data_IF_201727342527
#
_entry.id   IF_201727342527
#
_cell.length_a   1.000
_cell.length_b   1.000
_cell.length_c   1.000
_cell.angle_alpha   90.00
_cell.angle_beta   90.00
_cell.angle_gamma   90.00
#
_symmetry.space_group_name_H-M   'P 1'
#
loop_
_entity.id
_entity.type
_entity.pdbx_description
1 polymer ?
#
# COMPACT_ATOMS: atom_id res chain seq x y z
N UNK A 1 -2.36 4.87 -1.91
CA UNK A 1 -1.23 4.01 -3.09
C UNK A 1 -1.31 3.68 -4.15
N UNK A 2 -0.85 3.21 -4.93
CA UNK A 2 -1.14 2.58 -6.18
C UNK A 2 0.07 2.38 -7.18
N UNK A 3 0.03 2.20 -8.42
CA UNK A 3 1.32 2.36 -9.25
C UNK A 3 1.28 3.56 -10.23
N UNK A 4 2.72 3.31 -10.90
CA UNK A 4 2.77 4.51 -12.20
C UNK A 4 3.60 5.46 -11.54
N UNK A 5 3.14 7.01 -12.26
CA UNK A 5 4.19 8.07 -11.58
C UNK A 5 3.30 8.75 -10.36
N UNK A 6 1.78 8.33 -10.70
CA UNK A 6 0.80 9.45 -10.11
C UNK A 6 0.46 8.42 -8.60
N UNK A 7 1.24 7.39 -8.14
CA UNK A 7 0.60 6.33 -7.52
C UNK A 7 0.51 6.70 -5.80
N UNK A 8 0.66 8.33 -5.53
CA UNK A 8 0.31 8.54 -4.47
C UNK A 8 -0.75 9.36 -4.45
N UNK A 9 -2.13 8.64 -5.18
CA UNK A 9 -3.27 9.07 -5.07
C UNK A 9 -3.91 10.20 -4.53
N UNK A 10 -3.94 10.32 -3.49
CA UNK A 10 -4.31 11.84 -2.56
C UNK A 10 -3.67 13.21 -2.70
N UNK A 11 -1.90 13.16 -3.17
CA UNK A 11 -1.21 14.01 -3.86
C UNK A 11 -1.70 14.30 -5.66
N UNK A 12 -2.60 13.73 -5.76
CA UNK A 12 -2.92 14.26 -7.28
C UNK A 12 -4.47 15.23 -7.20
N UNK A 13 -5.03 14.79 -6.22
CA UNK A 13 -6.05 15.80 -5.79
C UNK A 13 -5.51 17.54 -5.88
N UNK A 14 -6.50 18.31 -6.41
CA UNK A 14 -6.51 19.93 -6.00
C UNK A 14 -7.37 20.69 -6.04
N UNK A 15 -8.58 20.14 -6.20
CA UNK A 15 -9.54 20.35 -5.63
C UNK A 15 -10.96 19.57 -5.56
N UNK A 16 -11.81 19.52 -4.36
CA UNK A 16 -12.69 19.00 -3.78
C UNK A 16 -14.27 19.80 -3.34
N UNK A 17 -15.39 18.82 -3.79
CA UNK A 17 -17.05 18.98 -3.65
C UNK A 17 -16.97 18.44 -2.48
N UNK A 18 -17.82 19.13 -1.53
CA UNK A 18 -17.79 18.02 -0.42
C UNK A 18 -19.32 19.14 0.55
N UNK A 19 -20.40 18.20 0.53
CA UNK A 19 -21.34 18.66 1.11
C UNK A 19 -21.05 18.53 3.17
N UNK A 20 -21.23 19.05 3.74
CA UNK A 20 -21.21 19.11 4.87
C UNK A 20 -22.46 18.56 5.87
N UNK A 21 -22.40 18.40 6.96
CA UNK A 21 -23.45 17.61 7.71
C UNK A 21 -24.79 18.93 8.03
N UNK A 22 -24.72 20.13 7.97
CA UNK A 22 -25.44 21.24 7.70
C UNK A 22 -26.16 21.35 6.13
N UNK A 23 -25.55 20.46 5.29
CA UNK A 23 -25.86 20.45 3.83
C UNK A 23 -25.64 21.85 3.41
N UNK A 24 -24.32 22.09 3.45
CA UNK A 24 -23.90 23.51 2.69
C UNK A 24 -22.81 22.41 2.02
N UNK A 25 -22.61 23.17 0.84
CA UNK A 25 -21.69 22.50 -0.07
C UNK A 25 -20.25 23.69 -0.37
N UNK A 26 -19.48 22.66 0.36
CA UNK A 26 -18.34 23.74 0.12
C UNK A 26 -17.19 23.34 -1.09
N UNK A 27 -16.34 24.18 -1.70
CA UNK A 27 -14.80 23.64 -2.94
C UNK A 27 -14.20 24.43 -2.06
N UNK A 28 -12.70 23.57 -2.63
CA UNK A 28 -11.91 23.65 -2.19
C UNK A 28 -10.92 24.15 -2.74
N UNK A 29 -9.70 25.02 -2.54
CA UNK A 29 -8.72 25.40 -3.06
C UNK A 29 -9.38 26.52 -4.15
N UNK A 30 -8.63 26.55 -5.18
CA UNK A 30 -9.26 27.38 -6.46
C UNK A 30 -10.26 27.16 -6.88
N UNK A 31 -11.08 25.69 -6.48
CA UNK A 31 -12.37 25.13 -7.21
C UNK A 31 -13.14 26.06 -6.00
N UNK A 32 -12.96 27.00 -4.81
CA UNK A 32 -14.12 27.39 -4.67
C UNK A 32 -14.64 28.97 -5.26
N UNK A 33 -13.54 29.04 -6.43
CA UNK A 33 -13.61 30.59 -7.06
C UNK A 33 -14.84 29.78 -8.11
N UNK A 34 -15.96 30.67 -8.29
CA UNK A 34 -16.68 30.07 -9.26
C UNK A 34 -16.46 29.64 -10.89
N UNK A 35 -15.82 30.96 -10.83
CA UNK A 35 -15.34 30.80 -12.90
C UNK A 35 -13.64 30.65 -12.68
N UNK A 36 -13.06 29.88 -11.78
CA UNK A 36 -11.50 30.23 -12.00
C UNK A 36 -11.17 29.29 -12.75
N UNK A 37 -10.06 29.69 -13.91
CA UNK A 37 -9.43 28.87 -14.72
C UNK A 37 -8.64 27.77 -14.05
N UNK A 38 -8.23 28.06 -12.99
CA UNK A 38 -7.40 27.64 -12.48
C UNK A 38 -7.14 26.43 -11.49
N UNK A 39 -8.77 26.54 -11.88
CA UNK A 39 -9.69 25.23 -10.28
C UNK A 39 -8.94 23.86 -10.25
N UNK A 40 -8.26 23.42 -10.74
CA UNK A 40 -7.75 22.28 -10.50
C UNK A 40 -6.83 22.02 -11.47
N UNK A 41 -5.99 23.30 -11.96
CA UNK A 41 -4.35 23.25 -11.90
C UNK A 41 -3.26 23.69 -10.78
N UNK A 42 -3.68 24.50 -9.72
CA UNK A 42 -3.05 24.48 -8.63
C UNK A 42 -3.42 23.90 -7.25
N UNK A 43 -2.80 23.57 -6.50
CA UNK A 43 -3.01 23.65 -4.73
C UNK A 43 -2.51 24.74 -4.20
N UNK A 44 -1.67 25.55 -4.70
CA UNK A 44 -1.81 27.20 -4.22
C UNK A 44 -3.47 27.93 -3.86
N UNK A 45 -3.86 27.70 -2.44
CA UNK A 45 -4.95 28.51 -2.06
C UNK A 45 -4.76 29.91 -1.28
N UNK A 46 -5.62 30.42 -1.13
CA UNK A 46 -5.37 31.86 -0.19
C UNK A 46 -6.33 31.31 1.01
N UNK A 47 -5.68 30.93 2.41
CA UNK A 47 -6.17 30.61 3.55
C UNK A 47 -5.97 29.34 3.92
N UNK A 48 -6.38 28.45 4.72
CA UNK A 48 -6.12 26.96 4.70
C UNK A 48 -6.16 26.10 4.17
N UNK A 49 -5.22 25.58 3.38
CA UNK A 49 -5.47 23.99 3.15
C UNK A 49 -6.51 22.90 3.99
N UNK A 50 -7.60 22.87 3.44
CA UNK A 50 -8.85 22.17 4.10
C UNK A 50 -9.04 20.63 3.58
N UNK A 51 -8.23 20.49 2.36
CA UNK A 51 -8.61 19.20 1.52
C UNK A 51 -8.15 17.65 2.36
N UNK A 52 -7.12 17.76 3.04
CA UNK A 52 -6.50 16.55 4.19
C UNK A 52 -7.26 16.60 5.04
N UNK A 53 -8.16 17.73 5.28
CA UNK A 53 -9.43 17.39 6.34
C UNK A 53 -10.99 16.22 5.90
N UNK A 54 -10.58 16.18 4.30
CA UNK A 54 -11.96 15.47 3.45
C UNK A 54 -11.02 13.82 3.67
N UNK A 55 -10.22 13.63 3.54
CA UNK A 55 -9.75 12.42 3.29
C UNK A 55 -9.56 11.32 4.90
N UNK A 56 -9.51 10.57 4.46
CA UNK A 56 -10.04 9.13 5.97
C UNK A 56 -10.52 10.57 7.01
N UNK A 57 -11.87 10.99 6.98
CA UNK A 57 -12.31 11.59 8.03
C UNK A 57 -14.19 11.25 7.79
N UNK A 58 -14.52 11.87 8.95
CA UNK A 58 -16.42 11.93 8.61
C UNK A 58 -16.50 13.53 8.70
N UNK A 59 -15.80 14.31 7.88
CA UNK A 59 -16.33 15.72 8.22
C UNK A 59 -17.13 16.18 7.09
N UNK A 60 -17.37 15.54 6.29
CA UNK A 60 -18.12 15.82 5.25
C UNK A 60 -18.48 14.74 4.02
N UNK A 61 -19.52 14.42 3.04
CA UNK A 61 -19.74 13.44 1.56
C UNK A 61 -19.20 14.28 1.01
N UNK A 62 -17.85 14.00 -0.12
CA UNK A 62 -17.36 14.59 -1.37
C UNK A 62 -17.80 14.08 -2.36
N UNK A 63 -18.33 14.80 -3.47
CA UNK A 63 -19.38 15.44 -4.16
C UNK A 63 -18.63 14.89 -5.53
N UNK A 64 -17.91 15.40 -5.57
CA UNK A 64 -16.51 15.83 -6.68
C UNK A 64 -15.36 15.96 -6.44
N UNK A 65 -14.41 15.31 -7.40
CA UNK A 65 -13.22 15.40 -7.06
C UNK A 65 -11.81 15.31 -7.93
N UNK A 66 -11.29 16.69 -8.20
CA UNK A 66 -10.57 16.43 -9.42
C UNK A 66 -9.38 15.69 -9.09
N UNK A 67 -8.54 14.74 -10.13
CA UNK A 67 -7.66 14.32 -10.19
C UNK A 67 -6.77 14.80 -11.36
N UNK A 68 -4.94 14.98 -10.64
CA UNK A 68 -4.04 15.10 -12.02
C UNK A 68 -3.80 13.82 -13.04
N UNK A 69 -3.79 14.07 -14.09
CA UNK A 69 -3.27 12.26 -15.14
C UNK A 69 -2.25 12.91 -15.59
N UNK A 70 -1.20 11.92 -15.21
CA UNK A 70 -0.07 11.87 -15.83
C UNK A 70 -0.30 11.60 -17.83
N UNK A 71 0.26 12.48 -18.30
CA UNK A 71 0.90 12.63 -19.70
C UNK A 71 0.85 11.07 -20.35
N UNK A 72 0.67 10.94 -21.47
CA UNK A 72 1.24 9.59 -22.05
C UNK A 72 2.29 9.58 -22.73
N UNK A 73 3.13 8.90 -22.03
CA UNK A 73 4.69 8.62 -22.51
C UNK A 73 4.90 8.20 -24.08
N UNK A 74 5.72 8.49 -24.25
CA UNK A 74 6.29 8.10 -25.54
C UNK A 74 6.89 6.54 -25.45
N UNK A 75 7.61 6.28 -24.34
CA UNK A 75 8.03 4.86 -23.85
C UNK A 75 7.60 4.85 -22.46
N UNK A 76 8.12 3.08 -22.28
CA UNK A 76 7.61 2.79 -21.02
C UNK A 76 8.82 2.00 -21.08
N UNK A 77 9.30 1.79 -19.98
CA UNK A 77 10.55 0.46 -19.61
C UNK A 77 10.14 0.04 -18.14
N UNK A 78 9.44 -1.42 -18.48
CA UNK A 78 9.17 -2.61 -17.33
C UNK A 78 10.40 -2.91 -16.85
N UNK A 79 10.61 -2.88 -15.40
CA UNK A 79 11.94 -2.71 -14.84
C UNK A 79 11.36 -3.91 -13.36
N UNK A 80 12.41 -4.85 -13.36
CA UNK A 80 12.18 -5.98 -12.54
C UNK A 80 13.77 -6.28 -11.77
N UNK A 81 13.45 -6.96 -10.71
CA UNK A 81 14.93 -6.98 -9.92
C UNK A 81 14.29 -7.91 -9.03
N UNK A 82 15.21 -9.14 -8.57
CA UNK A 82 14.64 -10.47 -8.08
C UNK A 82 15.94 -10.51 -7.24
N UNK A 83 15.80 -10.40 -5.74
CA UNK A 83 16.72 -10.84 -4.76
C UNK A 83 16.98 -12.41 -4.36
N UNK A 84 18.01 -12.93 -4.42
CA UNK A 84 17.95 -14.57 -4.39
C UNK A 84 17.83 -15.12 -3.03
N UNK A 85 18.73 -13.64 -1.77
CA UNK A 85 18.90 -13.91 -0.53
C UNK A 85 18.07 -13.42 0.09
N UNK A 86 17.33 -13.99 1.42
CA UNK A 86 16.61 -13.31 1.92
C UNK A 86 16.87 -12.06 2.89
N UNK A 87 18.08 -11.78 3.75
CA UNK A 87 19.02 -10.90 4.28
C UNK A 87 19.17 -9.91 2.84
N UNK A 88 18.98 -10.31 1.31
CA UNK A 88 19.79 -9.16 0.42
C UNK A 88 18.55 -7.96 0.59
N UNK A 89 16.92 -8.49 1.04
CA UNK A 89 16.39 -7.38 1.09
C UNK A 89 16.89 -5.99 1.93
N UNK A 90 18.03 -6.12 2.78
CA UNK A 90 18.52 -4.58 2.93
C UNK A 90 18.98 -4.02 2.47
N UNK A 91 20.18 -4.46 1.53
CA UNK A 91 20.44 -3.88 0.60
C UNK A 91 19.59 -3.25 -0.30
N UNK A 92 18.71 -4.03 -0.50
CA UNK A 92 17.72 -3.62 -1.58
C UNK A 92 17.14 -2.42 -1.31
N UNK A 93 16.67 -2.22 -0.50
CA UNK A 93 15.81 -1.44 0.18
C UNK A 93 16.49 0.24 -0.02
N UNK A 94 17.69 -0.25 0.65
CA UNK A 94 18.71 0.83 0.80
C UNK A 94 19.07 1.76 -0.49
N UNK A 95 19.64 0.71 -1.40
CA UNK A 95 19.42 1.02 -2.63
C UNK A 95 18.56 1.54 -3.66
N UNK A 96 17.37 1.00 -3.78
CA UNK A 96 15.72 1.39 -4.46
C UNK A 96 15.91 2.84 -3.75
N UNK A 97 15.77 2.72 -2.30
CA UNK A 97 15.46 4.11 -1.12
C UNK A 97 15.86 5.02 -1.54
N UNK A 98 17.56 5.29 -1.93
CA UNK A 98 18.37 6.07 -2.39
C UNK A 98 18.15 6.77 -3.88
N UNK A 99 17.86 5.76 -4.52
CA UNK A 99 17.07 6.07 -6.04
C UNK A 99 16.01 6.61 -6.08
N UNK A 100 14.89 6.33 -4.95
CA UNK A 100 14.20 7.46 -5.25
C UNK A 100 13.72 8.48 -4.57
N UNK A 101 14.81 8.64 -3.58
CA UNK A 101 15.33 10.35 -2.87
C UNK A 101 15.76 10.96 -4.15
N UNK A 102 16.93 10.68 -4.65
CA UNK A 102 17.83 11.61 -5.52
C UNK A 102 16.85 11.82 -6.91
N UNK A 103 16.20 11.22 -6.85
CA UNK A 103 15.05 11.00 -8.90
C UNK A 103 15.91 10.47 -9.50
N UNK A 104 16.60 9.02 -9.56
CA UNK A 104 16.99 8.53 -10.29
C UNK A 104 15.72 7.42 -10.54
N UNK A 105 14.55 7.27 -9.47
CA UNK A 105 13.13 6.22 -9.46
C UNK A 105 12.01 7.29 -9.27
N UNK A 106 11.11 7.42 -10.01
CA UNK A 106 10.14 8.50 -10.12
C UNK A 106 8.54 7.95 -9.66
N UNK A 107 8.68 6.61 -10.26
CA UNK A 107 7.42 6.24 -9.88
C UNK A 107 7.71 5.34 -8.67
N UNK A 108 6.52 4.37 -8.23
CA UNK A 108 6.78 3.48 -6.86
C UNK A 108 7.32 2.33 -7.44
N UNK A 109 8.02 1.82 -6.56
CA UNK A 109 9.11 0.67 -6.67
C UNK A 109 7.79 -0.16 -5.14
N UNK A 110 7.21 -1.31 -5.91
CA UNK A 110 6.76 -2.08 -5.22
C UNK A 110 7.09 -3.38 -5.22
N UNK A 111 7.82 -3.89 -3.88
CA UNK A 111 8.17 -5.00 -3.38
C UNK A 111 7.37 -5.90 -2.94
N UNK A 112 7.57 -7.37 -3.31
CA UNK A 112 6.67 -8.24 -3.22
C UNK A 112 7.79 -9.85 -2.44
N UNK A 113 6.98 -10.32 -1.76
CA UNK A 113 7.52 -11.64 -1.16
C UNK A 113 7.12 -12.95 -2.17
N UNK A 114 8.81 -14.20 -2.07
CA UNK A 114 7.94 -15.07 -2.70
C UNK A 114 6.65 -15.64 -2.58
N UNK A 115 6.40 -16.11 -1.19
CA UNK A 115 5.32 -16.50 -0.58
C UNK A 115 4.26 -15.21 -1.33
N UNK A 116 3.84 -14.33 -1.39
CA UNK A 116 2.73 -13.54 -2.17
C UNK A 116 2.61 -13.18 -3.30
N UNK A 117 4.04 -13.98 -4.13
CA UNK A 117 4.13 -14.35 -5.95
C UNK A 117 3.43 -15.60 -5.89
N UNK A 118 3.55 -16.64 -4.99
CA UNK A 118 2.80 -17.92 -5.18
C UNK A 118 1.45 -18.09 -4.60
N UNK A 119 1.23 -17.22 -3.46
CA UNK A 119 -0.29 -16.46 -3.18
C UNK A 119 -1.53 -16.09 -4.54
N UNK A 120 -0.77 -15.12 -5.42
CA UNK A 120 -1.34 -14.64 -6.42
C UNK A 120 -1.59 -15.67 -7.63
N UNK A 121 -0.07 -16.89 -7.89
CA UNK A 121 -0.35 -17.63 -8.75
C UNK A 121 -0.53 -18.96 -8.58
N UNK A 122 -1.39 -19.37 -7.12
CA UNK A 122 -2.18 -20.56 -6.98
C UNK A 122 -2.95 -20.67 -5.47
N UNK A 123 -3.45 -22.10 -5.20
CA UNK A 123 -3.87 -22.27 -4.08
C UNK A 123 -2.51 -22.97 -3.18
N UNK A 124 -2.58 -22.64 -1.57
CA UNK A 124 -1.96 -23.14 -0.49
C UNK A 124 -1.39 -24.68 -0.62
N UNK A 125 -2.13 -25.16 -1.32
CA UNK A 125 -2.41 -26.62 -1.20
C UNK A 125 -1.31 -27.26 -2.82
N UNK A 126 -1.50 -26.35 -3.85
CA UNK A 126 -0.74 -26.66 -4.69
C UNK A 126 0.93 -26.72 -4.51
N UNK A 127 1.67 -26.10 -3.26
CA UNK A 127 2.58 -25.81 -2.85
C UNK A 127 3.02 -26.61 -1.20
N UNK A 128 2.33 -26.97 -0.84
CA UNK A 128 2.16 -27.41 0.91
C UNK A 128 0.99 -27.94 1.52
N UNK A 129 0.61 -29.25 1.45
CA UNK A 129 -0.53 -29.98 2.06
C UNK A 129 -0.08 -30.59 3.38
N UNK A 130 0.91 -30.51 4.27
CA UNK A 130 1.48 -30.38 5.38
C UNK A 130 0.82 -29.30 6.43
N UNK A 131 0.95 -29.72 7.55
CA UNK A 131 0.21 -29.11 8.58
C UNK A 131 0.68 -27.38 8.49
N UNK A 132 0.12 -26.24 9.64
CA UNK A 132 0.75 -25.28 9.73
C UNK A 132 0.93 -24.26 8.26
N UNK A 133 2.18 -23.34 8.00
CA UNK A 133 2.55 -22.35 7.40
C UNK A 133 3.36 -23.07 6.46
N UNK A 134 3.71 -22.68 5.20
CA UNK A 134 4.87 -23.63 4.30
C UNK A 134 6.22 -23.13 4.98
N UNK A 135 6.70 -24.52 5.12
CA UNK A 135 8.27 -24.66 6.00
C UNK A 135 9.32 -23.88 5.08
N UNK A 136 10.11 -23.24 5.84
CA UNK A 136 11.44 -22.58 4.93
C UNK A 136 12.31 -23.46 4.15
N UNK A 137 12.54 -24.55 4.29
CA UNK A 137 12.80 -25.74 3.39
C UNK A 137 12.49 -25.90 1.86
N UNK A 138 10.74 -26.02 2.07
CA UNK A 138 9.73 -25.76 0.62
C UNK A 138 9.63 -24.58 -0.10
N UNK A 139 10.22 -23.46 0.64
CA UNK A 139 10.32 -22.36 0.61
C UNK A 139 11.43 -21.99 -0.66
N UNK A 140 12.41 -22.63 0.06
CA UNK A 140 13.80 -22.61 -0.76
C UNK A 140 13.60 -23.75 -1.85
N UNK A 141 12.55 -25.00 -1.74
CA UNK A 141 12.99 -25.40 -2.93
C UNK A 141 11.00 -24.72 -4.28
N UNK A 142 10.71 -24.48 -3.73
CA UNK A 142 9.85 -23.72 -4.62
C UNK A 142 10.63 -22.23 -5.18
N UNK A 143 11.36 -21.48 -4.60
CA UNK A 143 12.09 -20.64 -5.15
C UNK A 143 12.83 -20.60 -6.19
N UNK A 144 13.72 -22.14 -6.40
CA UNK A 144 14.53 -22.76 -7.09
C UNK A 144 13.38 -23.20 -8.66
N UNK A 145 12.38 -23.83 -8.11
CA UNK A 145 11.70 -23.96 -8.93
C UNK A 145 10.89 -23.55 -10.01
N UNK A 146 10.18 -21.91 -9.16
CA UNK A 146 9.89 -21.24 -9.73
C UNK A 146 10.36 -19.81 -10.62
N UNK A 147 11.81 -20.11 -9.94
CA UNK A 147 12.99 -18.78 -10.55
C UNK A 147 12.89 -17.25 -10.23
N UNK A 148 12.08 -17.45 -8.93
CA UNK A 148 11.55 -15.98 -8.36
C UNK A 148 12.70 -16.62 -6.73
N UNK A 149 12.90 -14.87 -6.14
CA UNK A 149 13.91 -14.54 -5.56
C UNK A 149 13.38 -14.89 -4.50
N UNK A 150 13.91 -14.30 -3.19
CA UNK A 150 12.80 -14.59 -1.80
C UNK A 150 12.29 -13.13 -1.67
N UNK A 151 12.86 -12.19 -2.42
CA UNK A 151 12.25 -10.84 -2.79
C UNK A 151 12.20 -9.80 -4.44
N UNK A 152 11.67 -9.35 -4.46
CA UNK A 152 11.07 -9.11 -6.06
C UNK A 152 10.62 -7.66 -6.21
N UNK A 153 11.27 -6.68 -6.67
CA UNK A 153 10.89 -5.71 -7.12
C UNK A 153 10.12 -5.29 -8.58
N UNK A 154 9.35 -4.28 -8.19
CA UNK A 154 9.14 -3.77 -9.88
C UNK A 154 8.42 -2.44 -10.25
N UNK A 155 9.02 -2.34 -11.16
CA UNK A 155 8.31 -0.39 -11.49
C UNK A 155 8.74 -0.22 -12.59
N UNK A 156 8.40 0.77 -13.20
CA UNK A 156 8.44 2.08 -14.53
C UNK A 156 8.88 2.84 -14.93
N UNK A 157 9.37 2.73 -15.58
CA UNK A 157 10.59 3.92 -16.18
C UNK A 157 9.56 4.70 -17.68
N UNK A 158 8.83 5.86 -17.37
CA UNK A 158 7.85 6.51 -18.54
C UNK A 158 8.86 7.66 -18.91
N UNK A 159 8.45 8.02 -20.29
CA UNK A 159 9.05 9.49 -20.89
C UNK A 159 9.54 9.17 -21.98
N UNK A 160 10.56 9.53 -22.93
CA UNK A 160 11.74 9.58 -24.07
C UNK A 160 11.78 8.34 -23.84
N UNK A 161 12.53 7.45 -24.81
CA UNK A 161 12.97 6.11 -25.26
C UNK A 161 14.55 6.95 -24.76
N UNK A 162 14.80 7.76 -25.49
CA UNK A 162 16.76 8.12 -24.64
C UNK A 162 16.84 8.16 -23.40
N UNK A 163 15.51 8.50 -22.41
CA UNK A 163 16.24 8.84 -21.26
C UNK A 163 15.30 8.22 -20.75
N UNK A 164 14.57 6.57 -20.60
CA UNK A 164 14.26 5.32 -19.98
C UNK A 164 15.23 4.93 -19.63
N UNK A 165 15.98 4.74 -21.00
CA UNK A 165 17.11 3.46 -21.92
C UNK A 165 17.91 4.08 -20.78
N UNK A 166 19.00 5.37 -20.58
CA UNK A 166 20.24 5.39 -19.69
C UNK A 166 19.46 5.78 -18.26
N UNK A 167 18.52 6.13 -18.04
CA UNK A 167 17.94 5.98 -16.18
C UNK A 167 17.94 4.72 -16.09
N UNK A 168 17.54 3.11 -16.84
CA UNK A 168 17.44 1.90 -16.74
C UNK A 168 19.07 1.76 -16.13
N UNK A 169 19.82 2.21 -17.65
CA UNK A 169 21.55 1.73 -17.12
C UNK A 169 22.30 2.19 -16.15
N UNK A 170 21.78 3.31 -15.55
CA UNK A 170 22.30 3.46 -14.07
C UNK A 170 21.48 2.84 -13.55
N UNK A 171 20.27 2.90 -13.13
CA UNK A 171 19.96 1.82 -11.83
C UNK A 171 20.72 0.48 -12.19
N UNK A 172 20.83 -0.33 -13.45
CA UNK A 172 21.34 -1.58 -13.50
C UNK A 172 22.85 -1.31 -12.87
N UNK A 173 23.63 -0.56 -13.20
CA UNK A 173 24.85 -0.62 -13.05
C UNK A 173 24.93 -0.31 -11.28
N UNK A 174 23.91 0.25 -10.46
CA UNK A 174 23.94 0.76 -9.20
C UNK A 174 23.63 -0.76 -8.88
N UNK A 175 22.78 -1.19 -8.69
CA UNK A 175 22.02 -2.81 -8.73
C UNK A 175 23.30 -3.73 -8.69
N UNK A 176 23.75 -3.54 -9.51
CA UNK A 176 24.69 -4.69 -10.16
C UNK A 176 26.18 -4.56 -8.95
N UNK A 177 26.49 -3.34 -8.55
CA UNK A 177 27.62 -3.19 -7.95
C UNK A 177 26.34 -3.15 -6.41
N UNK A 178 25.84 -2.74 -6.18
CA UNK A 178 25.42 -3.07 -4.43
C UNK A 178 25.05 -4.38 -4.41
N UNK A 179 24.04 -5.04 -4.94
CA UNK A 179 23.64 -6.13 -5.20
C UNK A 179 23.72 -7.65 -6.35
N UNK A 180 24.97 -7.89 -6.32
CA UNK A 180 25.85 -8.69 -7.23
C UNK A 180 24.90 -10.16 -7.55
N UNK A 181 24.31 -10.60 -6.37
CA UNK A 181 23.39 -11.59 -6.17
C UNK A 181 21.65 -11.55 -6.95
N UNK A 182 21.66 -10.83 -7.40
CA UNK A 182 19.98 -10.19 -7.82
C UNK A 182 20.33 -10.25 -9.06
N UNK A 183 18.90 -9.80 -9.93
CA UNK A 183 19.11 -10.49 -11.17
C UNK A 183 18.01 -9.17 -11.90
N UNK A 184 18.57 -7.90 -12.47
CA UNK A 184 17.65 -7.03 -12.96
C UNK A 184 17.36 -7.45 -14.46
N UNK A 185 16.02 -6.98 -15.08
CA UNK A 185 15.68 -7.22 -15.96
C UNK A 185 15.15 -5.78 -16.52
N UNK A 186 15.27 -4.84 -18.09
CA UNK A 186 14.26 -4.45 -18.07
C UNK A 186 13.97 -4.79 -19.65
N UNK A 187 12.30 -4.25 -19.95
CA UNK A 187 11.86 -4.54 -21.09
C UNK A 187 10.94 -3.44 -21.72
N UNK A 188 11.21 -2.90 -22.92
CA UNK A 188 11.45 -1.23 -23.62
C UNK A 188 10.39 -1.48 -24.79
N UNK A 189 8.95 -0.58 -24.17
CA UNK A 189 8.16 -0.55 -24.84
C UNK A 189 7.79 0.66 -25.48
N UNK A 190 7.76 0.77 -26.77
CA UNK A 190 7.93 2.63 -27.40
C UNK A 190 6.34 2.68 -28.60
N UNK A 191 6.37 3.35 -29.07
CA UNK A 191 5.37 4.34 -29.60
C UNK A 191 5.83 3.96 -31.14
N UNK A 192 4.87 3.11 -31.49
CA UNK A 192 5.69 3.39 -33.32
C UNK A 192 6.21 4.33 -34.13
N UNK A 193 5.83 5.43 -33.82
CA UNK A 193 5.39 6.54 -34.34
C UNK A 193 6.20 8.08 -33.44
N UNK A 194 7.55 8.39 -33.92
CA UNK A 194 8.16 9.22 -32.94
C UNK A 194 7.39 10.00 -32.40
N UNK A 195 6.23 11.03 -32.94
CA UNK A 195 5.53 11.94 -32.16
C UNK A 195 4.58 11.31 -31.22
N UNK A 196 4.02 9.62 -31.15
CA UNK A 196 2.90 8.93 -31.00
C UNK A 196 3.34 8.87 -29.26
N UNK A 197 2.16 8.54 -28.33
CA UNK A 197 2.09 8.67 -27.01
C UNK A 197 1.92 6.45 -27.25
N UNK A 198 2.77 5.95 -26.24
CA UNK A 198 2.66 4.65 -25.94
C UNK A 198 0.91 4.00 -25.62
N UNK A 199 0.86 3.67 -26.53
CA UNK A 199 -0.59 2.86 -26.53
C UNK A 199 -0.71 2.23 -24.91
N UNK A 200 -1.12 2.03 -24.27
CA UNK A 200 -0.77 1.03 -23.20
C UNK A 200 -1.43 0.04 -23.13
N UNK A 201 -2.67 -0.47 -23.93
CA UNK A 201 -3.28 -1.65 -23.83
C UNK A 201 -2.13 -2.41 -24.98
N UNK A 202 -1.22 -1.64 -25.89
CA UNK A 202 -0.73 -2.44 -26.01
C UNK A 202 0.46 -3.16 -25.81
N UNK A 203 1.09 -3.41 -24.43
CA UNK A 203 2.24 -3.67 -23.59
C UNK A 203 1.28 -4.88 -22.69
N UNK A 204 1.73 -6.12 -23.06
CA UNK A 204 1.20 -7.38 -22.71
C UNK A 204 1.49 -8.07 -21.07
N UNK A 205 0.59 -8.78 -20.81
CA UNK A 205 1.19 -8.73 -19.64
C UNK A 205 2.09 -9.79 -19.80
N UNK A 206 2.86 -10.02 -18.50
CA UNK A 206 2.91 -9.61 -16.86
C UNK A 206 3.30 -7.85 -17.09
N UNK A 207 3.58 -7.31 -17.90
CA UNK A 207 4.40 -6.00 -17.98
C UNK A 207 3.31 -4.52 -18.09
N UNK A 208 2.28 -4.91 -18.46
CA UNK A 208 1.31 -4.06 -18.87
C UNK A 208 0.71 -3.93 -17.42
N UNK A 209 -0.90 -3.62 -17.67
CA UNK A 209 -1.83 -3.52 -16.81
C UNK A 209 -1.49 -2.53 -15.59
N UNK A 210 -1.91 -2.59 -13.90
CA UNK A 210 -1.92 -1.05 -13.53
C UNK A 210 -0.72 -0.30 -13.53
N UNK A 211 0.81 -1.08 -13.98
CA UNK A 211 1.63 -0.54 -14.27
C UNK A 211 1.38 0.54 -15.31
N UNK A 212 0.96 0.72 -16.45
CA UNK A 212 0.53 1.20 -17.08
C UNK A 212 -0.92 1.59 -17.26
N UNK A 213 -1.27 1.77 -16.39
CA UNK A 213 -2.58 2.62 -15.75
C UNK A 213 -3.90 1.40 -16.64
N UNK A 214 -4.06 0.24 -17.23
CA UNK A 214 -4.81 -0.47 -17.36
C UNK A 214 -5.61 -1.07 -16.63
N UNK A 215 -6.82 -1.02 -15.83
CA UNK A 215 -7.22 -1.33 -14.41
C UNK A 215 -7.45 -3.22 -14.53
N UNK A 216 -7.06 -3.90 -13.64
CA UNK A 216 -6.95 -5.78 -13.83
C UNK A 216 -7.06 -6.19 -12.37
N UNK A 217 -7.55 -7.23 -12.47
CA UNK A 217 -8.17 -8.56 -11.08
C UNK A 217 -6.92 -9.34 -11.20
N UNK A 218 -5.90 -9.08 -11.47
CA UNK A 218 -4.52 -9.87 -11.43
C UNK A 218 -4.35 -10.68 -10.57
N UNK A 219 -4.09 -9.53 -9.14
CA UNK A 219 -3.60 -10.00 -7.54
C UNK A 219 -5.25 -10.49 -6.76
N UNK A 220 -6.58 -10.48 -7.51
CA UNK A 220 -7.82 -11.34 -6.82
C UNK A 220 -7.24 -12.66 -6.49
N UNK A 221 -6.95 -13.28 -7.26
CA UNK A 221 -6.62 -14.72 -6.59
C UNK A 221 -6.02 -15.35 -5.17
N UNK A 222 -5.26 -14.69 -4.96
CA UNK A 222 -4.40 -14.81 -3.72
C UNK A 222 -5.29 -14.31 -2.40
N UNK A 223 -6.37 -13.81 -2.54
CA UNK A 223 -7.36 -14.47 -1.35
C UNK A 223 -8.04 -15.64 -1.47
N UNK A 224 -7.82 -16.69 -2.49
CA UNK A 224 -8.33 -17.85 -2.29
C UNK A 224 -7.05 -19.10 -1.65
N UNK A 225 -5.87 -18.60 -1.30
CA UNK A 225 -4.58 -19.27 -0.70
C UNK A 225 -5.20 -20.02 0.40
N UNK A 226 -5.83 -19.57 1.08
CA UNK A 226 -6.34 -20.85 2.38
C UNK A 226 -7.28 -21.94 2.00
N UNK A 227 -8.19 -21.60 0.95
CA UNK A 227 -9.55 -22.47 0.47
C UNK A 227 -9.63 -23.59 -0.30
N UNK A 228 -9.47 -24.44 -0.05
CA UNK A 228 -9.31 -25.86 -0.36
C UNK A 228 -9.93 -25.76 -1.80
N UNK A 229 -9.29 -27.06 -2.80
CA UNK A 229 -9.88 -27.25 -4.24
C UNK A 229 -11.35 -28.40 -3.98
N UNK A 230 -10.93 -28.65 -2.91
CA UNK A 230 -12.16 -30.07 -2.56
C UNK A 230 -13.28 -29.40 -2.00
N UNK A 231 -13.14 -28.30 -1.63
CA UNK A 231 -14.72 -28.34 -0.52
C UNK A 231 -14.60 -26.48 -0.74
N UNK A 232 -16.40 -26.21 -0.33
CA UNK A 232 -16.33 -25.17 -0.26
C UNK A 232 -15.55 -24.05 0.97
N UNK A 233 -15.27 -22.60 0.97
CA UNK A 233 -15.03 -21.97 1.56
C UNK A 233 -15.02 -20.84 1.65
N UNK A 234 -15.29 -19.63 2.12
CA UNK A 234 -15.38 -17.90 1.95
C UNK A 234 -13.96 -17.44 2.00
N UNK A 235 -13.57 -17.22 1.04
CA UNK A 235 -12.30 -16.30 1.34
C UNK A 235 -12.21 -14.90 1.77
N UNK A 236 -10.96 -14.83 2.90
CA UNK A 236 -11.27 -13.30 3.15
C UNK A 236 -9.73 -12.88 3.12
N UNK A 237 -9.18 -11.48 3.27
CA UNK A 237 -7.91 -10.99 3.17
C UNK A 237 -8.56 -10.00 4.57
N UNK A 238 -6.96 -9.30 4.92
CA UNK A 238 -6.75 -8.95 5.91
C UNK A 238 -4.97 -8.22 5.79
N UNK A 239 -4.70 -7.06 6.20
CA UNK A 239 -3.87 -6.73 6.47
C UNK A 239 -3.84 -5.63 7.63
N UNK A 240 -1.96 -6.17 8.27
CA UNK A 240 -1.51 -4.97 9.12
C UNK A 240 -0.64 -3.82 8.11
N UNK A 241 -0.44 -2.78 7.76
CA UNK A 241 -0.02 -1.78 7.21
C UNK A 241 0.51 -0.89 7.66
N UNK A 242 1.40 -0.77 8.57
CA UNK A 242 2.86 -0.51 9.23
C UNK A 242 3.61 0.96 8.30
N UNK A 243 3.57 2.35 8.73
CA UNK A 243 4.90 3.12 8.05
C UNK A 243 6.00 2.82 8.55
N UNK A 244 6.79 2.56 7.79
CA UNK A 244 8.29 2.18 8.19
C UNK A 244 9.25 3.13 7.29
N UNK A 245 10.18 2.98 8.15
CA UNK A 245 11.25 4.33 7.60
C UNK A 245 11.73 3.62 6.14
N UNK A 246 12.44 4.29 5.50
CA UNK A 246 13.31 4.04 4.45
C UNK A 246 14.12 3.30 4.27
N UNK A 247 14.72 2.37 4.85
CA UNK A 247 15.54 1.74 5.55
C UNK A 247 15.50 0.23 5.56
N UNK A 248 17.00 -0.28 4.74
CA UNK A 248 16.85 -1.78 4.73
C UNK A 248 16.78 -2.44 5.94
N UNK A 249 17.39 -1.84 7.29
CA UNK A 249 17.71 -2.21 8.54
C UNK A 249 16.40 -2.60 8.86
N UNK A 250 15.51 -1.59 8.83
CA UNK A 250 14.21 -1.57 9.69
C UNK A 250 13.10 -2.19 9.29
N UNK A 251 13.22 -2.62 7.64
CA UNK A 251 12.33 -3.38 7.15
C UNK A 251 12.63 -4.49 7.27
N UNK A 252 13.76 -4.95 7.16
CA UNK A 252 14.05 -6.50 7.36
C UNK A 252 13.89 -6.57 8.81
N UNK A 253 14.31 -6.17 9.82
CA UNK A 253 13.62 -6.16 11.10
C UNK A 253 12.24 -6.18 11.41
N UNK A 254 11.23 -5.86 10.78
CA UNK A 254 10.20 -5.94 10.60
C UNK A 254 9.61 -7.32 10.56
N UNK A 255 10.26 -7.64 9.00
CA UNK A 255 10.03 -9.33 8.57
C UNK A 255 10.46 -10.42 9.47
N UNK A 256 11.30 -9.93 10.72
CA UNK A 256 12.43 -10.82 11.12
C UNK A 256 10.99 -11.04 12.46
N UNK A 257 10.34 -10.07 12.89
CA UNK A 257 9.45 -9.90 14.20
C UNK A 257 7.86 -10.60 13.80
N UNK A 258 7.85 -10.28 12.49
CA UNK A 258 6.47 -10.22 12.10
C UNK A 258 6.05 -11.91 11.52
N UNK A 259 7.28 -12.29 11.07
CA UNK A 259 7.43 -13.77 10.65
C UNK A 259 6.55 -14.90 11.46
N UNK A 260 7.62 -14.57 12.82
CA UNK A 260 6.90 -15.81 13.99
C UNK A 260 5.49 -15.56 14.65
N UNK A 261 5.16 -13.95 13.98
CA UNK A 261 3.67 -13.91 14.68
C UNK A 261 2.22 -14.46 13.84
N UNK A 262 3.07 -14.40 12.23
CA UNK A 262 2.11 -14.79 11.22
C UNK A 262 2.24 -16.48 11.76
N UNK A 263 3.43 -17.24 11.84
CA UNK A 263 3.50 -18.72 11.67
C UNK A 263 2.85 -18.95 13.58
N UNK A 264 2.91 -18.58 14.50
CA UNK A 264 2.02 -19.01 15.02
C UNK A 264 0.51 -18.97 15.19
N UNK A 265 0.08 -18.37 14.55
CA UNK A 265 -1.34 -18.07 14.11
C UNK A 265 -1.53 -18.59 12.47
N UNK A 266 -0.59 -20.01 12.22
CA UNK A 266 -0.81 -20.57 10.94
C UNK A 266 -1.12 -19.81 9.65
N UNK A 267 -0.39 -18.81 9.40
CA UNK A 267 -0.06 -17.64 8.26
C UNK A 267 1.28 -17.90 7.98
N UNK A 268 1.58 -17.82 6.86
CA UNK A 268 2.47 -17.22 6.14
C UNK A 268 3.00 -16.09 6.32
N UNK A 269 4.04 -15.57 6.52
CA UNK A 269 4.50 -14.29 6.04
C UNK A 269 4.46 -13.66 4.42
N UNK A 270 3.23 -13.44 3.96
CA UNK A 270 2.95 -12.49 3.35
C UNK A 270 2.83 -11.36 3.14
N UNK A 271 4.31 -11.13 2.26
CA UNK A 271 3.97 -9.22 2.50
C UNK A 271 4.69 -8.86 1.45
N UNK A 272 3.94 -7.79 0.80
CA UNK A 272 4.68 -6.44 0.17
C UNK A 272 4.97 -4.97 0.85
N UNK A 273 5.70 -4.15 -0.08
CA UNK A 273 5.50 -2.55 0.20
C UNK A 273 5.55 -2.08 -0.98
N UNK A 274 5.04 -0.97 -0.44
CA UNK A 274 5.23 0.42 -1.45
C UNK A 274 6.35 1.08 -1.42
N UNK A 275 7.08 1.21 -1.97
CA UNK A 275 8.20 2.13 -1.65
C UNK A 275 8.29 3.86 -2.19
N UNK A 276 7.72 4.75 -1.06
CA UNK A 276 8.15 6.30 -1.35
C UNK A 276 9.50 6.40 -1.18
N UNK A 277 9.36 7.90 -1.48
CA UNK A 277 11.24 8.23 -1.07
C UNK A 277 11.45 8.60 0.23
N UNK A 278 10.85 8.46 1.17
CA UNK A 278 11.44 8.36 2.70
C UNK A 278 10.91 7.56 3.96
N UNK A 279 9.90 6.55 3.50
CA UNK A 279 9.21 5.57 4.18
C UNK A 279 8.73 4.38 3.46
N UNK A 280 8.50 3.16 3.60
CA UNK A 280 7.92 2.32 2.85
C UNK A 280 6.66 2.11 3.63
N UNK A 281 5.41 1.47 3.06
CA UNK A 281 4.38 1.39 3.47
C UNK A 281 4.08 -0.08 3.24
N UNK A 282 3.72 -0.93 4.23
CA UNK A 282 4.24 -2.01 3.97
C UNK A 282 3.10 -3.03 4.67
N UNK A 283 2.84 -4.08 3.32
CA UNK A 283 1.43 -4.03 3.88
C UNK A 283 1.61 -5.93 4.47
N UNK A 284 1.61 -6.25 5.51
CA UNK A 284 1.44 -7.88 6.16
C UNK A 284 -0.21 -8.32 5.51
N UNK A 285 -0.26 -8.63 4.88
CA UNK A 285 -1.45 -9.36 4.19
C UNK A 285 -1.39 -10.99 5.15
N UNK A 286 -2.74 -11.11 5.10
CA UNK A 286 -3.01 -12.37 5.73
C UNK A 286 -4.52 -12.80 4.91
N UNK A 287 -4.89 -14.31 4.96
CA UNK A 287 -5.94 -14.54 4.25
C UNK A 287 -6.61 -15.57 5.02
N UNK A 288 -7.62 -15.66 5.53
CA UNK A 288 -7.81 -16.83 5.87
C UNK A 288 -9.90 -17.11 5.23
N UNK A 289 -10.42 -18.09 5.66
CA UNK A 289 -11.53 -18.80 5.70
C UNK A 289 -12.35 -18.06 6.66
N UNK A 290 -13.49 -17.10 6.10
CA UNK A 290 -14.88 -16.64 7.01
C UNK A 290 -15.33 -17.25 7.38
N UNK A 291 -15.28 -19.09 6.64
CA UNK A 291 -16.30 -19.89 7.95
C UNK A 291 -15.90 -20.49 8.63
N UNK A 292 -14.41 -20.72 8.78
CA UNK A 292 -13.76 -20.91 9.83
C UNK A 292 -13.43 -20.16 11.66
N UNK A 293 -14.55 -20.27 12.39
CA UNK A 293 -14.39 -19.59 13.69
C UNK A 293 -12.71 -19.38 14.64
N UNK A 294 -11.89 -20.70 13.63
CA UNK A 294 -11.04 -20.98 14.86
C UNK A 294 -10.05 -19.73 13.76
N UNK A 295 -9.90 -19.85 12.91
CA UNK A 295 -8.96 -19.06 11.78
C UNK A 295 -9.37 -17.64 12.21
N UNK A 296 -10.37 -17.19 12.32
CA UNK A 296 -10.85 -15.93 12.54
C UNK A 296 -10.17 -15.20 13.78
N UNK A 297 -10.68 -16.07 15.19
CA UNK A 297 -9.56 -15.85 16.09
C UNK A 297 -8.00 -16.00 16.46
N UNK A 298 -7.83 -16.70 15.56
CA UNK A 298 -6.34 -16.42 14.92
C UNK A 298 -6.00 -15.11 14.53
N UNK A 299 -6.68 -14.43 13.16
CA UNK A 299 -5.92 -13.56 12.78
C UNK A 299 -6.62 -12.33 13.88
N UNK A 300 -7.39 -12.25 14.56
CA UNK A 300 -7.29 -11.04 15.85
C UNK A 300 -5.90 -11.32 16.34
N UNK A 301 -5.79 -12.42 17.13
CA UNK A 301 -4.31 -12.79 17.71
C UNK A 301 -2.97 -12.06 16.68
N UNK A 302 -3.62 -12.56 15.39
CA UNK A 302 -2.25 -11.87 14.39
C UNK A 302 -2.19 -10.46 14.19
N UNK A 303 -3.17 -10.13 14.16
CA UNK A 303 -3.36 -8.43 14.11
C UNK A 303 -2.67 -7.72 15.50
N UNK A 304 -3.31 -8.37 16.18
CA UNK A 304 -3.11 -7.59 17.33
C UNK A 304 -1.32 -7.41 18.38
N UNK A 305 -0.86 -9.00 17.89
CA UNK A 305 0.52 -9.22 17.56
C UNK A 305 1.40 -8.12 16.70
N UNK A 306 0.91 -7.95 15.74
CA UNK A 306 1.52 -7.27 14.87
C UNK A 306 1.28 -5.48 15.44
N UNK A 307 0.36 -5.35 16.05
CA UNK A 307 -0.06 -3.76 16.86
C UNK A 307 0.99 -3.85 17.93
N UNK A 308 1.16 -4.55 18.44
CA UNK A 308 2.22 -4.57 19.56
C UNK A 308 3.72 -4.29 19.57
N UNK A 309 4.02 -4.85 18.57
CA UNK A 309 5.56 -5.32 17.87
C UNK A 309 5.66 -3.57 17.30
N UNK A 310 4.41 -3.18 16.60
CA UNK A 310 4.51 -1.50 15.81
C UNK A 310 4.82 -0.69 16.85
N UNK A 311 3.63 -0.91 18.29
CA UNK A 311 3.97 0.30 18.83
C UNK A 311 5.03 0.16 19.80
N UNK A 312 5.28 -0.82 20.13
CA UNK A 312 6.75 -0.72 20.66
C UNK A 312 8.06 0.00 19.93
N UNK A 313 8.17 -0.57 18.05
CA UNK A 313 8.85 0.96 17.60
C UNK A 313 8.38 1.76 17.24
N UNK A 314 6.69 2.71 17.83
CA UNK A 314 6.40 3.51 17.45
C UNK A 314 6.23 3.68 16.02
N UNK A 315 5.88 2.67 14.99
CA UNK A 315 5.37 2.46 13.67
C UNK A 315 4.01 2.96 13.60
N UNK A 316 3.55 3.81 12.87
CA UNK A 316 2.30 4.01 12.87
C UNK A 316 1.25 3.35 11.82
N UNK A 317 0.27 3.63 11.89
CA UNK A 317 -0.42 2.34 10.52
C UNK A 317 -1.46 3.63 9.37
N UNK A 318 -0.96 3.21 8.18
CA UNK A 318 -1.46 4.56 7.62
C UNK A 318 -2.96 4.58 7.06
N UNK A 319 -3.43 2.78 7.23
CA UNK A 319 -5.00 2.47 7.23
C UNK A 319 -5.25 1.73 8.21
N UNK A 320 -6.19 1.34 8.06
CA UNK A 320 -7.36 -0.26 8.94
C UNK A 320 -8.63 -0.41 8.49
N UNK A 321 -9.19 -1.65 8.91
CA UNK A 321 -9.86 -1.96 8.93
C UNK A 321 -11.15 -1.58 9.89
N UNK A 322 -12.24 -1.49 9.71
CA UNK A 322 -13.41 -0.60 10.12
C UNK A 322 -13.38 -0.98 11.97
N UNK A 323 -13.27 -2.71 11.96
CA UNK A 323 -12.88 -3.01 13.32
C UNK A 323 -11.46 -2.63 13.91
N UNK A 324 -10.61 -1.98 13.37
CA UNK A 324 -9.04 -1.61 14.03
C UNK A 324 -9.04 -0.21 13.98
N UNK A 325 -10.63 0.58 13.44
CA UNK A 325 -9.63 2.44 13.56
C UNK A 325 -9.44 3.06 15.16
N UNK A 326 -10.69 2.55 16.53
CA UNK A 326 -10.10 2.57 18.01
C UNK A 326 -8.58 2.38 17.90
N UNK A 327 -8.05 1.33 17.93
CA UNK A 327 -6.79 1.11 18.18
C UNK A 327 -5.91 1.08 17.55
N UNK A 328 -6.00 1.42 16.24
CA UNK A 328 -5.08 2.23 15.54
C UNK A 328 -5.11 3.79 16.05
N UNK A 329 -6.13 4.37 15.84
CA UNK A 329 -6.02 5.93 16.47
C UNK A 329 -5.53 6.12 17.46
N UNK A 330 -6.22 4.92 18.91
CA UNK A 330 -4.85 4.97 20.19
C UNK A 330 -3.09 4.96 19.78
N UNK A 331 -2.49 4.47 18.61
CA UNK A 331 -1.27 4.95 18.59
C UNK A 331 -0.89 6.68 18.56
N UNK A 332 -1.96 7.28 18.49
CA UNK A 332 -1.34 8.71 18.40
C UNK A 332 -1.54 8.97 20.14
N UNK A 333 -0.82 8.71 20.60
CA UNK A 333 -0.93 8.96 22.60
C UNK A 333 -0.02 10.28 22.58
N UNK A 334 0.60 11.19 21.79
CA UNK A 334 1.35 12.13 22.03
C UNK A 334 0.50 13.20 22.65
N UNK A 335 1.20 13.64 24.26
CA UNK A 335 0.54 14.63 24.87
C UNK A 335 -1.05 13.91 25.43
N UNK A 336 -1.48 12.56 25.54
CA UNK A 336 -2.30 12.23 26.15
C UNK A 336 -3.33 11.97 25.37
N UNK A 337 -2.80 11.80 23.59
CA UNK A 337 -3.69 11.65 22.62
C UNK A 337 -4.24 12.81 21.80
N UNK A 338 -3.39 14.34 22.17
CA UNK A 338 -4.00 15.73 21.67
C UNK A 338 -4.38 15.83 20.28
N UNK A 339 -4.03 14.86 19.12
CA UNK A 339 -4.19 14.55 18.17
C UNK A 339 -5.96 14.54 18.21
N UNK A 340 -6.02 13.20 18.29
CA UNK A 340 -7.82 12.66 19.00
C UNK A 340 -8.27 13.64 18.97
N UNK A 341 -7.75 14.43 20.63
CA UNK A 341 -8.97 15.40 20.80
C UNK A 341 -9.37 16.58 20.28
N UNK A 342 -8.02 16.98 19.34
CA UNK A 342 -8.28 18.00 18.33
C UNK A 342 -9.54 18.00 16.91
N UNK A 343 -8.80 16.52 16.48
CA UNK A 343 -10.11 16.70 15.56
C UNK A 343 -11.23 16.10 15.50
N UNK A 344 -11.51 15.54 17.28
CA UNK A 344 -12.96 15.55 17.94
C UNK A 344 -13.44 16.55 18.17
N UNK A 345 -12.88 17.98 18.26
CA UNK A 345 -13.18 19.11 18.45
C UNK A 345 -13.56 19.62 17.21
N UNK A 346 -13.30 19.94 15.96
CA UNK A 346 -13.18 20.13 15.08
C UNK A 346 -14.90 18.79 14.12
N UNK A 347 -15.08 17.63 14.58
CA UNK A 347 -15.89 16.72 14.59
C UNK A 347 -17.17 17.03 14.76
N UNK A 348 -16.86 17.73 16.67
CA UNK A 348 -18.09 18.65 17.19
C UNK A 348 -18.86 20.12 16.65
N UNK A 349 -17.85 20.26 15.88
CA UNK A 349 -17.87 21.63 15.94
C UNK A 349 -19.17 22.21 14.27
N UNK A 350 -18.16 21.20 13.61
CA UNK A 350 -18.83 21.12 11.93
C UNK A 350 -20.02 20.09 11.62
N UNK A 351 -19.91 18.79 12.91
CA UNK A 351 -21.35 18.01 12.96
C UNK A 351 -21.81 17.75 14.43
N UNK A 352 -22.85 19.10 14.97
CA UNK A 352 -23.36 18.75 16.30
C UNK A 352 -23.81 17.50 16.56
N UNK A 353 -24.85 17.37 15.98
CA UNK A 353 -25.62 16.14 15.58
C UNK A 353 -24.99 14.64 15.26
N UNK A 354 -23.88 14.59 14.66
CA UNK A 354 -23.15 13.46 15.25
C UNK A 354 -23.49 12.60 13.65
N UNK A 355 -23.63 13.14 12.21
CA UNK A 355 -24.83 12.22 11.47
C UNK A 355 -24.11 11.53 10.57
N UNK A 356 -22.38 11.90 10.32
CA UNK A 356 -21.42 11.85 9.23
C UNK A 356 -20.74 10.46 9.96
N UNK A 357 -20.91 9.42 9.71
CA UNK A 357 -19.96 8.61 9.45
C UNK A 357 -19.41 8.28 11.45
N UNK A 358 -20.10 8.30 12.18
CA UNK A 358 -19.65 8.02 13.69
C UNK A 358 -18.46 7.11 13.96
N UNK A 359 -17.25 7.21 14.11
CA UNK A 359 -16.49 6.22 14.60
C UNK A 359 -15.29 6.31 13.16
N UNK A 360 -15.44 6.74 12.04
CA UNK A 360 -14.97 6.75 11.28
C UNK A 360 -13.01 6.88 11.30
N UNK A 361 -11.97 6.62 11.18
CA UNK A 361 -10.57 6.50 12.05
C UNK A 361 -10.77 6.66 13.71
N UNK A 362 -11.75 6.11 14.47
CA UNK A 362 -11.99 6.42 15.83
C UNK A 362 -12.24 7.81 16.26
N UNK A 363 -13.12 8.70 14.82
CA UNK A 363 -13.44 9.77 15.43
C UNK A 363 -14.64 9.73 15.79
N UNK A 364 -14.98 10.45 17.22
CA UNK A 364 -16.24 9.88 17.82
C UNK A 364 -17.07 11.48 17.88
N UNK A 365 -18.05 11.74 17.25
CA UNK A 365 -19.09 13.24 17.68
C UNK A 365 -19.51 12.64 19.23
N UNK A 366 -18.89 13.75 20.05
CA UNK A 366 -19.87 14.05 21.24
C UNK A 366 -20.79 12.95 21.86
N UNK A 367 -21.76 12.56 21.43
CA UNK A 367 -22.65 12.12 21.85
C UNK A 367 -22.67 10.15 21.55
N UNK A 368 -21.78 9.91 20.86
CA UNK A 368 -21.09 8.25 20.40
C UNK A 368 -19.65 8.28 21.26
N UNK A 369 -19.13 8.82 21.92
CA UNK A 369 -17.99 8.57 22.18
C UNK A 369 -17.73 7.17 23.51
N UNK A 370 -18.64 6.96 23.81
CA UNK A 370 -19.05 5.92 25.00
C UNK A 370 -19.07 4.80 23.85
N UNK A 371 -19.09 4.89 22.74
CA UNK A 371 -18.78 3.77 21.67
C UNK A 371 -17.82 2.89 21.89
N UNK A 372 -16.72 4.11 21.57
CA UNK A 372 -15.47 3.85 21.21
C UNK A 372 -14.90 2.69 22.07
N UNK A 373 -14.05 1.49 21.45
CA UNK A 373 -14.16 0.36 21.63
C UNK A 373 -12.41 0.74 22.62
N UNK A 374 -12.40 0.44 23.97
CA UNK A 374 -11.20 0.12 24.42
C UNK A 374 -10.33 -0.53 24.71
N UNK A 375 -10.76 -1.70 23.73
CA UNK A 375 -10.15 -2.98 23.38
C UNK A 375 -8.98 -3.56 23.03
N UNK A 376 -7.93 -3.64 24.37
CA UNK A 376 -7.02 -4.66 24.00
C UNK A 376 -8.25 -6.55 23.74
N UNK A 377 -7.72 -6.84 22.93
CA UNK A 377 -8.48 -7.83 22.72
C UNK A 377 -8.07 -8.89 23.68
N UNK A 378 -9.35 -9.62 24.44
CA UNK A 378 -9.32 -10.59 25.38
C UNK A 378 -8.75 -11.39 24.76
N UNK A 379 -7.48 -11.92 24.18
CA UNK A 379 -6.65 -12.64 23.69
C UNK A 379 -6.06 -13.94 24.52
#
# INVERSE_FOLDING_TARGET
MGFGMNYAHHQCVSGMEVMLADGDVVRTGQFGISNSPSAFLSKFTYGPSVEGLFVQSNLGVVTKLSLWLTPQPQAYMACTFSMQEYEGLEVMVDAFGEMKRNGTIHSCVWFTSLIETLCISGRREDYWKGPGPVPDWRLEELRKETGFGHWYARWGLYGPQRIVQAQFDEIKAVMEARAPTGEIRGVLYAAAADDGGLDAASVPSPHGEMFVGVPSLWSLPLINWPIPKDRPGKAAHGDYAPVIPSSGKAVLEWMRVSKPICEANGVELMADFFMHERHVVLMNMFTWDQTDPEQKRKMERLYYGLYQEAKKRGYGMYRGHVNHMDLIANLNDFNNHAYNRFVERIKDAVDPNGILAPGKQGIWPNRFRHLRETQEPKV
#
